data_IF_012147176838
#
_entry.id   IF_012147176838
#
_cell.length_a   1.000
_cell.length_b   1.000
_cell.length_c   1.000
_cell.angle_alpha   90.00
_cell.angle_beta   90.00
_cell.angle_gamma   90.00
#
_symmetry.space_group_name_H-M   'P 1'
#
loop_
_entity.id
_entity.type
_entity.pdbx_description
1 polymer ?
#
# COMPACT_ATOMS: atom_id res chain seq x y z
N UNK A 1 1.56 -6.47 -39.71
CA UNK A 1 2.35 -5.40 -39.88
C UNK A 1 2.08 -5.32 -41.17
N UNK A 2 0.60 -4.66 -41.48
CA UNK A 2 0.23 -3.66 -42.83
C UNK A 2 0.33 -2.56 -43.78
N UNK A 3 0.51 -2.02 -42.57
CA UNK A 3 1.07 -0.54 -42.38
C UNK A 3 2.69 -0.24 -42.90
N UNK A 4 3.29 -0.92 -42.54
CA UNK A 4 5.11 -0.84 -43.17
C UNK A 4 5.73 -1.63 -44.29
N UNK A 5 4.26 -1.98 -44.98
CA UNK A 5 4.67 -2.67 -46.03
C UNK A 5 4.62 -1.88 -47.18
N UNK A 6 3.23 -0.61 -46.70
CA UNK A 6 2.62 0.13 -48.30
C UNK A 6 3.77 1.39 -48.21
N UNK A 7 4.14 1.59 -47.06
CA UNK A 7 4.44 3.15 -46.39
C UNK A 7 6.44 3.45 -46.80
N UNK A 8 7.20 1.90 -46.81
CA UNK A 8 7.96 1.89 -46.37
C UNK A 8 9.26 0.85 -47.24
N UNK A 9 8.21 1.01 -48.55
CA UNK A 9 8.76 -0.21 -49.55
C UNK A 9 9.73 -1.85 -49.27
N UNK A 10 9.01 -2.04 -48.19
CA UNK A 10 9.24 -3.46 -47.33
C UNK A 10 10.70 -2.73 -46.79
N UNK A 11 11.38 -2.11 -46.89
CA UNK A 11 12.38 -1.98 -45.56
C UNK A 11 11.40 -1.82 -44.02
N UNK A 12 11.95 -3.10 -43.25
CA UNK A 12 11.49 -3.29 -41.97
C UNK A 12 11.85 -1.77 -41.37
N UNK A 13 10.75 -1.50 -40.34
CA UNK A 13 10.90 -0.31 -39.33
C UNK A 13 12.37 -0.66 -38.68
N UNK A 14 12.85 -0.42 -38.37
CA UNK A 14 14.36 -0.76 -37.50
C UNK A 14 13.57 -0.22 -36.13
N UNK A 15 13.56 -0.92 -34.79
CA UNK A 15 13.52 -0.86 -33.73
C UNK A 15 13.86 0.41 -33.06
N UNK A 16 12.73 1.50 -33.26
CA UNK A 16 13.22 2.76 -32.52
C UNK A 16 12.85 2.36 -31.26
N UNK A 17 14.12 1.82 -30.35
CA UNK A 17 13.97 2.00 -28.61
C UNK A 17 14.67 3.29 -28.04
N UNK A 18 13.82 4.19 -28.11
CA UNK A 18 13.99 5.33 -27.12
C UNK A 18 14.39 5.17 -26.14
N UNK A 19 16.10 5.98 -25.79
CA UNK A 19 16.94 5.90 -24.89
C UNK A 19 16.29 6.53 -23.49
N UNK A 20 16.82 5.82 -22.60
CA UNK A 20 16.61 6.35 -21.21
C UNK A 20 16.31 7.62 -20.83
N UNK A 21 16.73 8.81 -21.26
CA UNK A 21 16.55 9.59 -21.49
C UNK A 21 15.81 10.70 -22.25
N UNK A 22 15.34 9.52 -23.75
CA UNK A 22 14.42 10.11 -24.44
C UNK A 22 12.99 9.47 -23.70
N UNK A 23 12.89 8.83 -22.79
CA UNK A 23 11.89 8.15 -22.40
C UNK A 23 11.45 9.37 -21.17
N UNK A 24 12.23 9.51 -20.31
CA UNK A 24 12.32 10.67 -19.23
C UNK A 24 11.91 11.89 -20.00
N UNK A 25 12.27 12.42 -21.26
CA UNK A 25 11.89 13.63 -21.69
C UNK A 25 10.43 13.85 -22.58
N UNK A 26 10.02 12.13 -22.60
CA UNK A 26 8.80 12.03 -23.02
C UNK A 26 7.99 12.48 -21.93
N UNK A 27 7.93 11.46 -20.86
CA UNK A 27 7.43 10.84 -19.79
C UNK A 27 7.37 12.87 -19.00
N UNK A 28 8.50 13.57 -18.83
CA UNK A 28 8.23 14.88 -18.49
C UNK A 28 6.99 16.13 -19.50
N UNK A 29 7.01 15.88 -20.84
CA UNK A 29 6.42 16.22 -21.28
C UNK A 29 4.80 16.05 -21.20
N UNK A 30 4.59 14.78 -21.32
CA UNK A 30 3.29 13.97 -21.05
C UNK A 30 2.96 14.68 -19.61
N UNK A 31 3.50 14.74 -18.42
CA UNK A 31 3.30 14.99 -17.37
C UNK A 31 2.81 16.19 -17.09
N UNK A 32 3.59 17.19 -18.04
CA UNK A 32 3.40 18.98 -18.16
C UNK A 32 2.32 19.06 -18.61
N UNK A 33 1.95 18.24 -19.97
CA UNK A 33 0.99 19.12 -20.54
C UNK A 33 -0.61 18.31 -19.65
N UNK A 34 -0.47 17.25 -18.88
CA UNK A 34 -1.27 16.56 -18.17
C UNK A 34 -1.88 17.05 -16.72
N UNK A 35 -0.60 18.32 -16.44
CA UNK A 35 -0.84 19.24 -15.65
C UNK A 35 -0.69 18.14 -14.08
N UNK A 36 0.43 17.22 -14.23
CA UNK A 36 0.79 16.25 -13.45
C UNK A 36 2.30 16.25 -13.16
N UNK A 37 2.70 16.39 -11.99
CA UNK A 37 3.57 16.56 -11.07
C UNK A 37 4.52 14.90 -11.10
N UNK A 38 6.03 14.64 -11.45
CA UNK A 38 6.66 13.48 -11.46
C UNK A 38 6.29 13.34 -9.56
N UNK A 39 6.49 11.96 -9.12
CA UNK A 39 6.92 11.55 -8.27
C UNK A 39 8.52 11.81 -7.10
N UNK A 40 8.56 12.57 -6.20
CA UNK A 40 9.44 12.72 -6.00
C UNK A 40 9.59 12.52 -4.50
N UNK A 41 10.41 11.46 -4.12
CA UNK A 41 10.30 10.85 -2.75
C UNK A 41 10.76 12.13 -1.55
N UNK A 42 11.58 12.99 -1.72
CA UNK A 42 12.05 13.75 -0.88
C UNK A 42 10.77 14.73 -0.61
N UNK A 43 9.97 15.27 -1.48
CA UNK A 43 9.29 16.15 -0.98
C UNK A 43 7.50 15.34 -0.51
N UNK A 44 7.08 14.66 -1.11
CA UNK A 44 6.20 13.92 -1.49
C UNK A 44 5.80 12.80 0.17
N UNK A 45 6.83 12.12 -0.02
CA UNK A 45 6.87 11.35 0.73
C UNK A 45 6.64 11.56 2.36
N UNK A 46 6.40 12.48 3.30
CA UNK A 46 6.55 12.80 4.23
C UNK A 46 5.09 12.95 4.43
N UNK A 47 4.53 13.75 3.60
CA UNK A 47 3.31 14.08 3.54
C UNK A 47 2.34 13.10 3.35
N UNK A 48 2.59 11.96 2.61
CA UNK A 48 1.66 11.15 2.17
C UNK A 48 1.97 9.97 3.27
N UNK A 49 3.03 9.67 4.17
CA UNK A 49 3.11 8.81 4.79
C UNK A 49 2.49 9.70 6.29
N UNK A 50 2.37 10.87 6.31
CA UNK A 50 1.66 11.57 7.52
C UNK A 50 0.38 11.04 7.38
N UNK A 51 -0.65 11.63 6.58
CA UNK A 51 -1.68 10.62 5.70
C UNK A 51 -2.10 9.42 5.62
N UNK A 52 -1.21 8.50 5.61
CA UNK A 52 -1.53 7.20 5.92
C UNK A 52 -1.06 6.90 7.11
N UNK A 53 -0.53 7.57 7.76
CA UNK A 53 -0.64 7.11 9.50
C UNK A 53 -1.65 7.60 9.79
N UNK A 54 -2.59 8.82 9.82
CA UNK A 54 -3.71 9.61 10.24
C UNK A 54 -5.03 8.14 9.69
N UNK A 55 -4.77 7.70 8.72
CA UNK A 55 -6.24 7.19 8.05
C UNK A 55 -5.82 5.28 8.64
N UNK A 56 -4.73 5.35 8.60
CA UNK A 56 -4.12 3.93 8.94
C UNK A 56 -4.72 3.82 10.87
N UNK A 57 -4.64 4.94 11.46
CA UNK A 57 -5.53 4.89 12.88
C UNK A 57 -6.51 4.61 12.58
N UNK A 58 -7.27 4.48 12.07
CA UNK A 58 -9.00 4.22 11.90
C UNK A 58 -8.95 2.98 10.91
N UNK A 59 -8.59 2.87 10.10
CA UNK A 59 -8.49 1.43 9.07
C UNK A 59 -6.99 0.85 9.27
N UNK A 60 -6.56 -0.35 9.90
CA UNK A 60 -5.03 -0.70 9.25
C UNK A 60 -5.45 -2.04 8.34
N UNK A 61 -5.76 -1.93 7.08
CA UNK A 61 -5.78 -2.83 5.63
C UNK A 61 -5.67 -2.35 4.71
N UNK A 62 -4.57 -2.86 4.21
CA UNK A 62 -3.65 -2.43 2.82
C UNK A 62 -4.02 -2.29 1.55
N UNK A 63 -5.17 -2.67 1.53
CA UNK A 63 -6.12 -2.52 0.14
C UNK A 63 -6.24 -0.69 0.28
N UNK A 64 -7.16 -0.56 0.97
CA UNK A 64 -7.70 0.69 1.67
C UNK A 64 -6.59 1.76 1.81
N UNK A 65 -5.49 1.30 2.45
CA UNK A 65 -4.16 2.54 2.74
C UNK A 65 -3.75 3.02 1.09
N UNK A 66 -4.03 1.24 0.26
CA UNK A 66 -3.49 1.79 -1.51
C UNK A 66 -4.44 2.64 -1.78
N UNK A 67 -5.78 2.53 -1.66
CA UNK A 67 -6.90 3.25 -2.38
C UNK A 67 -6.29 4.76 -1.97
N UNK A 68 -6.21 4.57 -0.85
CA UNK A 68 -6.45 6.36 -0.03
C UNK A 68 -4.69 7.18 -0.93
N UNK A 69 -3.58 6.06 -0.82
CA UNK A 69 -2.10 6.90 -0.80
C UNK A 69 -2.79 7.21 -2.63
N UNK A 70 -3.39 6.35 -3.33
CA UNK A 70 -4.01 6.55 -5.15
C UNK A 70 -4.70 7.98 -4.84
N UNK A 71 -5.69 8.32 -3.80
CA UNK A 71 -6.45 9.41 -3.84
C UNK A 71 -5.74 10.55 -3.70
N UNK A 72 -4.89 10.45 -2.49
CA UNK A 72 -4.14 11.51 -2.36
C UNK A 72 -3.13 11.64 -3.41
N UNK A 73 -2.83 11.14 -3.80
CA UNK A 73 -2.33 11.38 -5.18
C UNK A 73 -2.46 11.83 -6.11
N UNK A 74 -3.33 11.72 -6.78
CA UNK A 74 -4.61 12.48 -8.15
C UNK A 74 -5.18 13.23 -7.43
N UNK A 75 -4.97 14.15 -5.99
CA UNK A 75 -5.84 14.93 -5.53
C UNK A 75 -4.76 16.19 -5.36
N UNK A 76 -3.56 15.40 -5.53
CA UNK A 76 -1.92 16.25 -5.53
C UNK A 76 -1.73 16.92 -6.96
N UNK A 77 -2.39 16.23 -7.94
CA UNK A 77 -1.69 16.03 -9.19
C UNK A 77 0.05 15.49 -9.27
N UNK A 78 -0.14 14.52 -8.64
CA UNK A 78 1.22 13.71 -8.93
C UNK A 78 1.24 12.26 -9.28
N UNK A 79 1.96 12.10 -10.29
CA UNK A 79 2.20 10.86 -10.98
C UNK A 79 2.61 9.62 -10.23
N UNK A 80 1.26 8.86 -10.11
CA UNK A 80 1.60 7.43 -9.48
C UNK A 80 3.08 6.42 -9.38
N UNK A 81 3.82 6.28 -8.68
CA UNK A 81 4.74 5.74 -8.33
C UNK A 81 4.65 4.64 -8.77
N UNK A 82 5.91 3.91 -8.74
CA UNK A 82 6.21 2.54 -8.90
C UNK A 82 5.17 1.86 -7.83
N UNK A 83 4.94 0.57 -7.86
CA UNK A 83 4.35 -0.18 -6.90
C UNK A 83 4.87 -0.37 -5.62
N UNK A 84 6.48 -0.85 -6.13
CA UNK A 84 7.46 -1.07 -5.19
C UNK A 84 7.51 0.18 -3.89
N UNK A 85 7.07 1.32 -4.29
CA UNK A 85 7.76 2.48 -3.67
C UNK A 85 6.39 2.66 -2.76
N UNK A 86 5.16 2.77 -3.19
CA UNK A 86 3.94 2.62 -2.19
C UNK A 86 3.56 1.25 -1.79
N UNK A 87 3.99 0.15 -2.01
CA UNK A 87 4.45 -1.47 -1.29
C UNK A 87 4.73 -0.90 0.14
N UNK A 88 6.01 -0.05 0.06
CA UNK A 88 7.25 0.45 1.01
C UNK A 88 6.43 1.66 1.69
N UNK A 89 5.85 2.22 1.34
CA UNK A 89 5.29 3.15 2.27
C UNK A 89 4.14 2.90 3.21
N UNK A 90 3.60 1.81 2.60
CA UNK A 90 2.11 1.25 3.33
C UNK A 90 2.37 1.03 4.76
N UNK A 91 3.70 -0.30 4.22
CA UNK A 91 4.32 -1.44 4.83
C UNK A 91 4.54 -0.93 6.33
N UNK A 92 5.21 0.80 5.74
CA UNK A 92 6.10 1.53 7.18
C UNK A 92 5.20 2.38 7.85
N UNK A 93 4.00 3.07 6.75
CA UNK A 93 3.08 3.38 7.84
C UNK A 93 2.30 2.29 8.76
N UNK A 94 1.84 0.86 8.21
CA UNK A 94 1.24 -0.26 8.88
C UNK A 94 2.34 -0.71 10.43
N UNK A 95 3.78 -0.54 10.33
CA UNK A 95 4.33 -0.63 11.31
C UNK A 95 4.34 0.35 12.33
N UNK A 96 4.29 1.30 11.67
CA UNK A 96 4.03 3.10 12.75
C UNK A 96 3.38 2.64 13.26
N UNK A 97 1.88 2.93 12.75
CA UNK A 97 0.90 2.51 13.61
C UNK A 97 0.71 1.39 14.85
N UNK A 98 0.70 0.25 14.14
CA UNK A 98 0.82 -0.88 15.16
C UNK A 98 1.76 -0.60 16.52
N UNK A 99 3.50 0.30 16.41
CA UNK A 99 4.12 0.73 17.06
C UNK A 99 3.48 2.04 17.87
N UNK A 100 2.62 2.42 17.59
CA UNK A 100 2.38 3.82 18.11
C UNK A 100 1.04 3.25 19.35
N UNK A 101 0.22 2.18 18.38
CA UNK A 101 -1.08 1.41 19.42
C UNK A 101 -0.22 0.07 20.50
N UNK A 102 0.62 -0.12 20.45
CA UNK A 102 1.58 -0.95 21.22
C UNK A 102 2.10 -0.02 22.28
N UNK A 103 2.48 1.24 21.86
CA UNK A 103 3.20 1.96 22.93
C UNK A 103 2.09 2.71 23.90
N UNK A 104 1.04 2.85 23.30
CA UNK A 104 -0.49 3.13 24.10
C UNK A 104 -0.50 2.13 25.20
N UNK A 105 -1.07 1.29 24.55
CA UNK A 105 -1.48 0.23 25.12
C UNK A 105 -0.33 -0.14 26.43
N UNK A 106 1.03 0.13 26.29
CA UNK A 106 1.72 -0.40 27.30
C UNK A 106 1.96 0.91 28.44
N UNK A 107 1.44 2.29 27.88
CA UNK A 107 1.00 2.98 28.77
C UNK A 107 -0.01 3.28 29.73
N UNK A 108 -0.93 2.78 28.88
CA UNK A 108 -2.31 2.73 29.93
C UNK A 108 -2.18 1.93 30.91
N UNK A 109 -1.49 0.38 30.39
CA UNK A 109 -2.11 -0.72 30.97
C UNK A 109 -1.38 -1.00 32.44
N UNK A 110 -1.72 -1.05 33.86
CA UNK A 110 -1.61 -1.43 34.70
C UNK A 110 -0.70 -2.85 34.86
N UNK A 111 0.03 -3.14 35.47
CA UNK A 111 0.81 -4.55 34.99
C UNK A 111 0.08 -5.33 35.73
N UNK A 112 -1.05 -6.17 36.34
CA UNK A 112 -1.58 -6.96 35.89
C UNK A 112 -3.08 -6.81 34.67
N UNK A 113 -2.83 -6.22 33.96
CA UNK A 113 -3.48 -5.72 32.47
C UNK A 113 -2.55 -6.41 31.41
N UNK A 114 -1.41 -6.17 31.84
CA UNK A 114 -0.17 -6.98 30.94
C UNK A 114 -0.20 -8.40 30.70
N UNK A 115 -0.20 -8.73 31.87
CA UNK A 115 -0.26 -10.07 32.00
C UNK A 115 -1.38 -10.95 31.40
N UNK A 116 -2.64 -9.90 31.74
CA UNK A 116 -3.98 -10.52 31.24
C UNK A 116 -3.74 -10.31 29.83
N UNK A 117 -3.20 -9.72 28.94
CA UNK A 117 -3.12 -9.34 27.60
C UNK A 117 -2.05 -10.23 26.57
N UNK A 118 -1.47 -10.45 27.70
CA UNK A 118 0.04 -11.39 27.68
C UNK A 118 -0.33 -13.07 27.87
N UNK A 119 -1.53 -13.34 28.47
CA UNK A 119 -2.02 -14.63 28.41
C UNK A 119 -3.22 -14.84 27.28
N UNK A 120 -4.16 -13.34 27.03
CA UNK A 120 -4.66 -13.66 25.97
C UNK A 120 -4.07 -13.80 24.03
N UNK A 121 -3.13 -13.67 24.04
CA UNK A 121 -2.20 -13.34 22.92
C UNK A 121 -1.17 -14.83 22.90
N UNK A 122 -0.53 -15.03 24.24
CA UNK A 122 0.32 -15.98 24.43
C UNK A 122 -1.01 -17.56 24.03
N UNK A 123 -0.23 -18.51 23.04
CA UNK A 123 -0.63 -19.52 22.40
C UNK A 123 -0.45 -20.82 23.07
N UNK A 124 -0.44 -20.89 24.63
CA UNK A 124 -0.57 -22.20 25.15
C UNK A 124 -1.81 -22.17 26.23
N UNK A 125 -2.34 -21.08 26.78
CA UNK A 125 -3.84 -21.42 27.58
C UNK A 125 -4.88 -21.50 26.57
N UNK A 126 -5.60 -22.47 26.29
CA UNK A 126 -7.04 -22.84 25.32
C UNK A 126 -8.24 -21.68 25.17
N UNK A 127 -7.94 -20.31 25.75
CA UNK A 127 -8.19 -19.15 25.46
C UNK A 127 -8.30 -18.03 24.66
N UNK A 128 -7.01 -18.39 23.79
CA UNK A 128 -6.63 -17.77 22.48
C UNK A 128 -7.51 -17.26 21.73
N UNK A 129 -7.12 -15.93 21.04
CA UNK A 129 -8.57 -15.13 20.19
C UNK A 129 -8.31 -16.20 18.67
N UNK A 130 -7.32 -16.90 18.76
CA UNK A 130 -7.01 -17.40 17.13
C UNK A 130 -7.99 -18.88 17.62
N UNK A 131 -7.93 -19.46 18.95
CA UNK A 131 -9.09 -20.57 19.18
C UNK A 131 -10.45 -20.22 18.70
N UNK A 132 -10.61 -18.68 19.56
CA UNK A 132 -12.27 -18.61 18.50
C UNK A 132 -12.10 -18.18 17.23
N UNK A 133 -11.13 -18.08 16.41
CA UNK A 133 -10.99 -17.91 15.07
C UNK A 133 -11.70 -18.79 14.30
N UNK A 134 -10.93 -20.53 15.37
CA UNK A 134 -10.62 -21.49 14.78
C UNK A 134 -12.34 -21.82 15.01
N UNK A 135 -13.06 -21.56 15.63
CA UNK A 135 -14.39 -22.20 16.22
C UNK A 135 -15.24 -21.66 15.22
N UNK A 136 -15.53 -20.57 15.04
CA UNK A 136 -16.21 -19.80 13.53
C UNK A 136 -16.09 -20.66 12.47
N UNK A 137 -14.97 -21.23 12.20
CA UNK A 137 -14.99 -22.19 10.74
C UNK A 137 -15.27 -23.60 11.11
N UNK A 138 -15.34 -23.85 12.58
CA UNK A 138 -16.28 -25.41 12.15
C UNK A 138 -17.53 -25.42 12.48
N UNK A 139 -17.96 -24.43 12.49
CA UNK A 139 -19.99 -24.20 12.50
C UNK A 139 -20.03 -24.27 11.30
N UNK A 140 -19.67 -25.08 10.49
CA UNK A 140 -20.27 -25.51 9.20
C UNK A 140 -21.37 -26.34 9.96
N UNK A 141 -22.49 -26.02 9.68
CA UNK A 141 -23.93 -27.06 9.70
C UNK A 141 -23.40 -27.96 9.16
N UNK A 142 -23.58 -29.34 9.35
CA UNK A 142 -25.11 -30.37 9.50
C UNK A 142 -25.51 -30.76 10.74
N UNK A 143 -25.53 -30.16 11.82
CA UNK A 143 -26.13 -31.17 12.98
C UNK A 143 -27.54 -29.78 13.36
N UNK A 144 -28.10 -30.28 12.42
CA UNK A 144 -30.06 -29.81 12.84
C UNK A 144 -30.54 -30.72 11.38
N UNK A 145 -30.23 -32.15 12.53
CA UNK A 145 -31.77 -32.73 12.06
C UNK A 145 -31.90 -33.68 13.36
#
# INVERSE_FOLDING_TARGET
MFISKELLGGKGLRPFTPSQKQKDRLYAKVLDLAGYHKWDESQHFNSLFDHLVQVGNAWLEPRYLFDTAIEFLTSHSIAIPRYTVLQRLISRAMQQVRKDLAHQLNQLTSPELHVFLDSITAIDDGLSLNQLRGGAKSLTVPELK
#
